data_IF_750674220579
#
_entry.id   IF_750674220579
#
_cell.length_a   1.000
_cell.length_b   1.000
_cell.length_c   1.000
_cell.angle_alpha   90.00
_cell.angle_beta   90.00
_cell.angle_gamma   90.00
#
_symmetry.space_group_name_H-M   'P 1'
#
loop_
_entity.id
_entity.type
_entity.pdbx_description
1 polymer ?
#
# COMPACT_ATOMS: atom_id res chain seq x y z
N UNK A 1 11.51 3.63 -2.43
CA UNK A 1 11.50 2.21 -0.87
C UNK A 1 10.99 1.23 -1.43
N UNK A 2 11.88 0.30 -1.56
CA UNK A 2 11.68 -1.27 -1.85
C UNK A 2 10.74 -1.75 -0.64
N UNK A 3 9.78 -2.26 -0.82
CA UNK A 3 9.10 -2.52 0.67
C UNK A 3 8.73 -4.07 0.33
N UNK A 4 7.90 -4.91 1.23
CA UNK A 4 7.49 -6.53 0.81
C UNK A 4 5.69 -5.89 1.10
N UNK A 5 5.27 -6.75 0.08
CA UNK A 5 3.94 -6.77 0.26
C UNK A 5 3.15 -8.33 0.00
N UNK A 6 2.38 -8.24 0.82
CA UNK A 6 1.35 -10.06 1.16
C UNK A 6 0.60 -9.18 0.07
N UNK A 7 -0.28 -9.95 -0.74
CA UNK A 7 -1.24 -9.92 -1.67
C UNK A 7 -2.33 -10.92 -1.11
N UNK A 8 -3.59 -10.99 -0.92
CA UNK A 8 -4.25 -11.54 -1.34
C UNK A 8 -4.68 -12.35 -2.58
N UNK A 9 -4.14 -13.57 -2.44
CA UNK A 9 -4.38 -14.19 -3.82
C UNK A 9 -5.77 -14.79 -3.97
N UNK A 10 -6.49 -13.88 -4.62
CA UNK A 10 -7.47 -14.23 -5.27
C UNK A 10 -7.61 -15.57 -6.07
N UNK A 11 -7.45 -14.76 -7.96
CA UNK A 11 -7.11 -15.58 -8.34
C UNK A 11 -6.87 -14.82 -9.46
N UNK A 12 -6.03 -15.42 -10.67
CA UNK A 12 -5.75 -14.87 -12.07
C UNK A 12 -5.06 -13.35 -11.73
N UNK A 13 -4.28 -13.40 -11.24
CA UNK A 13 -3.50 -12.35 -11.03
C UNK A 13 -4.08 -11.19 -10.65
N UNK A 14 -4.96 -10.97 -10.01
CA UNK A 14 -5.62 -9.77 -9.21
C UNK A 14 -5.41 -9.87 -7.59
N UNK A 15 -4.05 -9.19 -7.97
CA UNK A 15 -3.01 -9.41 -6.40
C UNK A 15 -3.89 -8.00 -5.65
N UNK A 16 -4.59 -8.20 -5.10
CA UNK A 16 -4.92 -6.85 -4.09
C UNK A 16 -4.18 -6.79 -2.77
N UNK A 17 -3.13 -5.78 -2.68
CA UNK A 17 -2.49 -5.92 -1.51
C UNK A 17 -2.90 -5.88 0.05
N UNK A 18 -2.61 -6.73 0.82
CA UNK A 18 -2.73 -6.95 2.24
C UNK A 18 -2.15 -6.60 3.36
N UNK A 19 -1.08 -6.29 3.33
CA UNK A 19 -0.18 -6.67 4.39
C UNK A 19 1.14 -6.22 3.52
N UNK A 20 1.16 -4.85 4.02
CA UNK A 20 2.69 -3.58 3.82
C UNK A 20 3.88 -4.05 4.56
N UNK A 21 4.93 -4.71 4.28
CA UNK A 21 5.59 -4.39 4.82
C UNK A 21 7.26 -4.10 4.86
N UNK A 22 7.65 -3.12 5.79
CA UNK A 22 8.47 -2.52 5.33
C UNK A 22 9.70 -1.85 6.66
N UNK A 23 10.67 -1.91 6.51
CA UNK A 23 12.05 -1.84 7.99
C UNK A 23 11.39 -3.06 8.89
N UNK A 24 11.26 -2.71 9.82
CA UNK A 24 10.82 -3.49 10.81
C UNK A 24 8.86 -3.30 11.54
N UNK A 25 8.25 -2.90 10.14
CA UNK A 25 6.96 -3.29 10.88
C UNK A 25 6.07 -3.57 9.53
N UNK A 26 4.31 -3.93 10.25
CA UNK A 26 3.67 -3.83 9.12
C UNK A 26 2.82 -3.66 9.54
N UNK A 27 1.95 -2.89 7.94
CA UNK A 27 0.18 -2.58 8.02
C UNK A 27 -0.34 -2.88 7.22
N UNK A 28 -1.63 -3.46 8.24
CA UNK A 28 -2.59 -4.15 7.27
C UNK A 28 -3.24 -3.18 6.31
N UNK A 29 -3.87 -3.35 5.35
CA UNK A 29 -4.28 -2.76 4.34
C UNK A 29 -5.60 -2.52 5.04
N UNK A 30 -6.63 -1.65 5.42
CA UNK A 30 -7.41 -1.31 5.94
C UNK A 30 -8.67 -1.11 4.88
N UNK A 31 -8.24 -0.30 3.65
CA UNK A 31 -9.22 -0.18 2.28
C UNK A 31 -8.04 -0.08 1.29
N UNK A 32 -8.69 -0.07 -0.05
CA UNK A 32 -7.92 0.37 -0.98
C UNK A 32 -8.46 1.18 -1.72
N UNK A 33 -8.07 2.79 -1.89
CA UNK A 33 -8.42 4.06 -1.85
C UNK A 33 -8.86 4.00 -3.13
N UNK A 34 -7.72 3.93 -4.01
CA UNK A 34 -7.62 4.07 -5.37
C UNK A 34 -6.86 3.25 -6.12
N UNK A 35 -6.81 2.72 -7.16
CA UNK A 35 -5.77 2.08 -8.20
C UNK A 35 -5.53 2.55 -9.77
N UNK A 36 -4.47 2.42 -10.07
CA UNK A 36 -4.00 2.67 -11.44
C UNK A 36 -3.37 2.00 -12.05
N UNK A 37 -2.89 2.04 -13.31
CA UNK A 37 -2.16 1.83 -14.41
C UNK A 37 -1.01 2.48 -15.09
N UNK A 38 0.26 2.18 -15.14
CA UNK A 38 1.06 2.99 -16.06
C UNK A 38 1.23 2.08 -16.56
N UNK A 39 2.63 1.94 -17.67
CA UNK A 39 2.62 0.83 -18.57
C UNK A 39 3.43 -0.41 -18.11
N UNK A 40 4.62 0.58 -16.54
CA UNK A 40 5.26 -0.44 -16.34
C UNK A 40 5.08 -0.66 -14.87
N UNK A 41 3.67 -0.04 -14.16
CA UNK A 41 3.34 -0.53 -13.28
C UNK A 41 1.87 -0.13 -12.41
N UNK A 42 2.09 -1.30 -11.78
CA UNK A 42 0.64 -0.89 -11.29
C UNK A 42 0.58 -0.23 -9.70
N UNK A 43 -0.72 0.62 -9.66
CA UNK A 43 -0.12 1.25 -8.37
C UNK A 43 -1.65 1.62 -7.76
N UNK A 44 -1.16 1.37 -6.69
CA UNK A 44 -2.52 1.27 -5.38
C UNK A 44 -2.51 2.42 -4.10
N UNK A 45 -3.51 3.34 -4.21
CA UNK A 45 -3.14 4.15 -3.19
C UNK A 45 -4.49 3.30 -1.86
N UNK A 46 -3.86 3.17 -0.34
CA UNK A 46 -4.24 2.67 0.58
C UNK A 46 -4.11 3.06 1.46
N UNK A 47 -5.58 2.90 2.37
CA UNK A 47 -5.36 3.11 3.88
C UNK A 47 -4.92 2.01 4.72
N UNK A 48 -3.88 2.40 5.72
CA UNK A 48 -3.34 1.37 6.39
C UNK A 48 -4.26 1.44 7.72
N UNK A 49 -4.16 0.04 8.65
CA UNK A 49 -4.79 0.09 9.88
C UNK A 49 -3.87 0.80 10.89
N UNK A 50 -3.10 1.80 10.42
CA UNK A 50 -2.22 2.65 11.54
C UNK A 50 -2.87 3.99 11.06
N UNK A 51 -4.18 4.36 10.13
CA UNK A 51 -4.83 5.44 9.57
C UNK A 51 -3.72 6.20 8.71
N UNK A 52 -2.58 5.41 8.42
CA UNK A 52 -1.84 6.46 7.17
C UNK A 52 -2.21 6.01 5.93
N UNK A 53 -2.34 6.46 4.87
CA UNK A 53 -2.25 6.90 3.63
C UNK A 53 -0.94 6.38 3.23
N UNK A 54 -0.89 5.06 2.14
CA UNK A 54 0.43 4.87 0.96
C UNK A 54 -0.27 4.91 -0.03
N UNK A 55 0.84 5.42 -0.62
CA UNK A 55 0.81 5.19 -2.52
C UNK A 55 1.81 3.83 -2.45
N UNK A 56 1.29 2.84 -3.04
CA UNK A 56 2.53 1.69 -3.67
C UNK A 56 2.29 1.25 -5.17
N UNK A 57 3.36 0.85 -5.93
CA UNK A 57 3.59 0.49 -6.78
C UNK A 57 4.20 -0.81 -7.01
N UNK A 58 3.79 -1.80 -7.74
CA UNK A 58 4.39 -2.88 -8.69
C UNK A 58 4.72 -2.96 -9.64
N UNK A 59 5.99 -3.13 -9.90
CA UNK A 59 6.84 -3.21 -11.40
C UNK A 59 6.37 -4.54 -11.72
N UNK A 60 5.53 -4.75 -12.71
CA UNK A 60 5.50 -6.19 -13.46
C UNK A 60 6.34 -6.59 -14.51
N UNK A 61 7.05 -6.23 -14.74
CA UNK A 61 8.73 -6.86 -14.95
C UNK A 61 9.55 -7.37 -13.95
N UNK A 62 9.54 -6.85 -12.73
CA UNK A 62 10.69 -7.27 -11.89
C UNK A 62 10.02 -7.45 -10.51
N UNK A 63 8.67 -7.48 -10.68
CA UNK A 63 7.90 -8.12 -9.64
C UNK A 63 7.86 -7.12 -8.09
N UNK A 64 8.56 -6.12 -7.92
CA UNK A 64 9.17 -5.58 -7.22
C UNK A 64 8.00 -4.35 -6.58
N UNK A 65 7.93 -4.21 -5.47
CA UNK A 65 6.96 -3.35 -4.66
C UNK A 65 7.56 -2.29 -4.00
N UNK A 66 7.34 -0.97 -4.59
CA UNK A 66 8.24 0.32 -3.71
C UNK A 66 6.79 1.02 -3.04
N UNK A 67 7.11 1.32 -2.10
CA UNK A 67 6.61 2.54 -1.47
C UNK A 67 6.46 4.00 -2.11
N UNK A 68 5.87 4.84 -2.64
CA UNK A 68 6.24 5.81 -3.61
C UNK A 68 5.71 7.18 -2.59
N UNK A 69 4.78 7.04 -1.93
CA UNK A 69 3.84 8.21 -0.91
C UNK A 69 3.71 7.65 0.07
N UNK A 70 3.99 8.07 1.43
CA UNK A 70 3.24 8.12 2.79
C UNK A 70 2.51 9.23 3.41
N UNK A 71 1.72 9.07 3.96
CA UNK A 71 1.09 10.40 5.13
C UNK A 71 0.19 10.09 5.65
N UNK A 72 1.27 10.47 7.07
CA UNK A 72 0.60 9.25 8.55
C UNK A 72 -0.55 10.23 8.91
N UNK A 73 -1.45 9.58 9.72
CA UNK A 73 -2.23 10.04 10.10
C UNK A 73 -2.52 11.12 10.27
N UNK A 74 -3.01 12.20 10.75
CA UNK A 74 -3.33 13.38 11.58
C UNK A 74 -4.62 13.23 12.06
N UNK A 75 -4.95 12.21 12.58
CA UNK A 75 -6.01 12.18 13.17
C UNK A 75 -5.95 13.07 14.70
N UNK A 76 -5.57 13.27 15.23
CA UNK A 76 -6.09 13.68 15.97
C UNK A 76 -5.80 14.90 16.59
N UNK A 77 -5.89 14.62 16.32
CA UNK A 77 -5.40 15.24 16.49
C UNK A 77 -5.83 16.13 17.04
N UNK A 78 -6.03 15.22 16.70
CA UNK A 78 -6.42 15.80 17.33
C UNK A 78 -7.10 15.92 18.56
N UNK A 79 -7.07 15.87 18.31
CA UNK A 79 -7.73 15.78 19.07
C UNK A 79 -7.80 16.11 20.00
N UNK A 80 -7.64 16.50 19.77
CA UNK A 80 -8.06 16.34 20.99
C UNK A 80 -8.35 16.85 21.04
N UNK A 81 -8.78 17.29 21.41
CA UNK A 81 -8.20 17.51 21.98
C UNK A 81 -8.78 17.34 22.76
#
# INVERSE_FOLDING_TARGET
MQIKVKCYAGYRGEETPRIISFRSREVAVKKVLDRWLDPDHRYFKILGDDEGIYIIRHNMDSWIWELVFYQESKAPANKME
#
